data_IF_610041040059
#
_entry.id   IF_610041040059
#
_cell.length_a   1.000
_cell.length_b   1.000
_cell.length_c   1.000
_cell.angle_alpha   90.00
_cell.angle_beta   90.00
_cell.angle_gamma   90.00
#
_symmetry.space_group_name_H-M   'P 1'
#
loop_
_entity.id
_entity.type
_entity.pdbx_description
1 polymer ?
#
# COMPACT_ATOMS: atom_id res chain seq x y z
N UNK A 1 -9.09 -23.24 4.98
CA UNK A 1 -7.41 -23.64 4.92
C UNK A 1 -6.70 -23.81 3.93
N UNK A 2 -7.14 -22.71 3.00
CA UNK A 2 -6.51 -23.31 1.55
C UNK A 2 -5.77 -21.59 1.15
N UNK A 3 -6.03 -20.41 1.71
CA UNK A 3 -5.62 -18.91 1.36
C UNK A 3 -4.12 -18.75 1.24
N UNK A 4 -2.65 -19.80 1.66
CA UNK A 4 -1.50 -19.04 2.41
C UNK A 4 -1.19 -19.65 0.85
N UNK A 5 -1.21 -20.16 -0.13
CA UNK A 5 -0.52 -20.71 -1.41
C UNK A 5 -0.63 -19.36 -2.38
N UNK A 6 -1.46 -18.43 -2.28
CA UNK A 6 -2.30 -17.64 -3.04
C UNK A 6 -1.80 -16.26 -2.54
N UNK A 7 -0.27 -15.26 -3.76
CA UNK A 7 0.23 -13.98 -3.09
C UNK A 7 -0.51 -12.78 -4.33
N UNK A 8 -0.19 -11.89 -3.82
CA UNK A 8 -0.64 -10.86 -5.22
C UNK A 8 -0.42 -9.31 -5.06
N UNK A 9 0.42 -8.62 -5.84
CA UNK A 9 0.43 -7.30 -6.07
C UNK A 9 -1.08 -6.39 -7.03
N UNK A 10 -1.27 -5.37 -6.05
CA UNK A 10 -1.89 -4.66 -6.85
C UNK A 10 -0.94 -3.08 -6.78
N UNK A 11 -1.24 -2.96 -8.33
CA UNK A 11 -0.55 -1.76 -9.45
C UNK A 11 -1.45 -0.62 -9.16
N UNK A 12 -0.70 0.49 -8.79
CA UNK A 12 -2.06 1.30 -8.48
C UNK A 12 -1.59 2.82 -9.39
N UNK A 13 -2.29 3.39 -10.29
CA UNK A 13 -1.87 4.42 -11.13
C UNK A 13 -2.73 5.59 -10.30
N UNK A 14 -2.05 7.06 -10.70
CA UNK A 14 -2.55 8.08 -10.20
C UNK A 14 -4.08 8.20 -10.27
N UNK A 15 -4.76 7.77 -11.27
CA UNK A 15 -6.49 8.11 -11.04
C UNK A 15 -6.99 6.85 -10.81
N UNK A 16 -6.26 5.80 -10.26
CA UNK A 16 -7.24 4.74 -9.56
C UNK A 16 -7.85 5.64 -8.58
N UNK A 17 -7.74 6.32 -7.74
CA UNK A 17 -8.20 6.39 -6.70
C UNK A 17 -9.68 7.67 -6.74
N UNK A 18 -10.23 8.08 -8.59
CA UNK A 18 -10.87 8.86 -8.18
C UNK A 18 -11.82 7.98 -8.92
N UNK A 19 -11.74 6.87 -9.45
CA UNK A 19 -12.98 5.72 -10.09
C UNK A 19 -14.31 5.76 -9.57
N UNK A 20 -15.18 5.80 -10.30
CA UNK A 20 -16.93 5.52 -10.22
C UNK A 20 -17.04 4.86 -9.97
N UNK A 21 -16.54 3.55 -10.97
CA UNK A 21 -17.14 2.25 -11.47
C UNK A 21 -16.31 1.07 -11.91
N UNK A 22 -14.62 1.17 -11.17
CA UNK A 22 -13.77 0.22 -11.41
C UNK A 22 -13.99 -1.23 -12.01
N UNK A 23 -13.55 -1.41 -13.00
CA UNK A 23 -14.12 -3.50 -13.72
C UNK A 23 -12.89 -3.83 -13.77
N UNK A 24 -12.99 -4.72 -13.18
CA UNK A 24 -11.77 -6.08 -13.54
C UNK A 24 -11.56 -6.60 -15.01
N UNK A 25 -10.82 -6.55 -16.07
CA UNK A 25 -10.86 -6.97 -16.83
C UNK A 25 -9.50 -8.15 -16.98
N UNK A 26 -9.88 -9.20 -17.29
CA UNK A 26 -8.58 -10.01 -17.58
C UNK A 26 -7.60 -9.83 -18.33
N UNK A 27 -6.10 -9.89 -18.18
CA UNK A 27 -5.80 -9.21 -19.05
C UNK A 27 -4.40 -10.32 -19.68
N UNK A 28 -3.02 -10.25 -20.37
CA UNK A 28 -2.22 -11.19 -20.13
C UNK A 28 -1.12 -10.32 -19.60
N UNK A 29 -0.22 -10.62 -18.96
CA UNK A 29 1.15 -10.16 -18.46
C UNK A 29 1.61 -9.10 -19.42
N UNK A 30 1.80 -9.18 -20.47
CA UNK A 30 2.36 -8.88 -21.92
C UNK A 30 1.32 -7.39 -22.24
N UNK A 31 0.55 -6.31 -21.40
CA UNK A 31 -0.12 -5.43 -21.65
C UNK A 31 -0.07 -4.39 -20.15
N UNK A 32 0.85 -4.43 -19.47
CA UNK A 32 0.87 -3.97 -18.32
C UNK A 32 1.17 -2.42 -19.04
N UNK A 33 1.32 -1.91 -20.30
CA UNK A 33 2.30 -1.31 -20.60
C UNK A 33 1.48 0.19 -20.94
N UNK A 34 0.12 0.28 -19.77
CA UNK A 34 -0.68 1.80 -20.43
C UNK A 34 -1.24 2.72 -19.04
N UNK A 35 -0.01 2.32 -17.99
CA UNK A 35 -0.38 3.11 -16.59
C UNK A 35 0.99 3.61 -16.30
N UNK A 36 0.95 4.75 -16.08
CA UNK A 36 2.05 5.35 -15.42
C UNK A 36 1.67 4.72 -13.60
N UNK A 37 2.22 3.83 -13.00
CA UNK A 37 2.41 3.11 -11.42
C UNK A 37 2.73 4.52 -10.59
N UNK A 38 2.07 4.55 -9.40
CA UNK A 38 2.74 5.42 -8.63
C UNK A 38 3.33 4.76 -7.21
N UNK A 39 1.99 3.94 -7.01
CA UNK A 39 1.77 3.12 -6.29
C UNK A 39 1.29 1.77 -5.77
N UNK A 40 1.59 0.80 -4.81
CA UNK A 40 1.33 -0.74 -4.71
C UNK A 40 1.37 -1.26 -3.50
N UNK A 41 0.68 -2.28 -3.54
CA UNK A 41 0.13 -3.01 -2.54
C UNK A 41 0.48 -4.23 -3.00
N UNK A 42 0.85 -4.83 -1.83
CA UNK A 42 1.41 -6.90 -1.88
C UNK A 42 1.09 -7.29 -0.61
N UNK A 43 0.72 -8.39 -0.89
CA UNK A 43 0.19 -9.60 0.15
C UNK A 43 1.10 -9.89 1.07
N UNK A 44 2.41 -10.09 0.23
CA UNK A 44 3.72 -10.17 1.59
C UNK A 44 4.90 -9.47 1.07
N UNK A 45 5.24 -9.22 1.94
CA UNK A 45 6.59 -8.01 1.63
C UNK A 45 7.70 -9.31 0.94
N UNK A 46 8.35 -10.42 0.97
CA UNK A 46 9.10 -10.83 -0.35
C UNK A 46 8.92 -10.37 -1.75
N UNK A 47 7.19 -9.44 -1.90
CA UNK A 47 6.94 -9.40 -3.32
C UNK A 47 7.46 -7.51 -3.14
N UNK A 48 8.00 -7.02 -2.53
CA UNK A 48 8.22 -5.64 -2.58
C UNK A 48 9.07 -5.33 -3.48
N UNK A 49 10.25 -6.09 -3.88
CA UNK A 49 11.25 -5.64 -4.88
C UNK A 49 10.78 -6.07 -6.08
N UNK A 50 9.45 -7.32 -6.29
CA UNK A 50 9.21 -7.27 -7.47
C UNK A 50 8.08 -6.27 -8.14
N UNK A 51 7.45 -5.97 -6.80
CA UNK A 51 6.32 -4.39 -6.79
C UNK A 51 6.90 -3.65 -7.65
N UNK A 52 8.44 -3.03 -6.94
CA UNK A 52 9.28 -1.96 -7.12
C UNK A 52 9.66 -2.06 -8.50
N UNK A 53 9.84 -3.28 -9.22
CA UNK A 53 10.41 -3.38 -10.46
C UNK A 53 9.60 -3.38 -11.41
N UNK A 54 8.67 -4.12 -11.23
CA UNK A 54 7.03 -4.09 -12.03
C UNK A 54 7.11 -2.54 -12.16
N UNK A 55 6.69 -1.43 -11.32
CA UNK A 55 6.92 0.13 -11.27
C UNK A 55 7.40 1.09 -12.14
N UNK A 56 8.61 0.39 -12.27
CA UNK A 56 9.64 1.14 -13.18
C UNK A 56 10.14 0.14 -14.36
N UNK A 57 10.03 -0.80 -14.83
CA UNK A 57 10.62 -1.50 -15.93
C UNK A 57 8.80 -1.53 -16.31
N UNK A 58 8.63 -1.12 -17.65
CA UNK A 58 8.00 -0.86 -18.59
C UNK A 58 7.69 -0.98 -19.80
N UNK A 59 9.69 -1.06 -19.89
CA UNK A 59 9.68 -1.89 -21.72
C UNK A 59 9.02 -3.79 -21.94
N UNK A 60 8.71 -3.74 -22.78
CA UNK A 60 8.20 -4.48 -23.27
C UNK A 60 9.19 -5.83 -23.13
N UNK A 61 8.88 -7.37 -22.81
CA UNK A 61 9.33 -8.11 -22.71
C UNK A 61 9.39 -8.65 -21.34
N UNK A 62 8.47 -9.80 -20.25
CA UNK A 62 8.99 -10.82 -20.40
C UNK A 62 7.82 -11.32 -19.28
N UNK A 63 7.04 -12.20 -19.77
CA UNK A 63 6.44 -13.09 -18.49
C UNK A 63 7.58 -14.37 -18.05
N UNK A 64 9.02 -14.05 -18.69
CA UNK A 64 10.19 -14.94 -18.74
C UNK A 64 10.88 -14.31 -17.34
N UNK A 65 10.78 -12.79 -17.20
CA UNK A 65 11.39 -12.30 -16.03
C UNK A 65 10.42 -12.51 -14.92
N UNK A 66 9.50 -12.12 -14.56
CA UNK A 66 8.35 -12.60 -13.76
C UNK A 66 8.80 -13.78 -13.03
N UNK A 67 9.04 -14.99 -14.06
CA UNK A 67 9.01 -16.82 -13.55
C UNK A 67 10.48 -16.28 -13.30
N UNK A 68 11.20 -15.76 -13.63
CA UNK A 68 13.10 -16.05 -13.09
C UNK A 68 12.93 -15.73 -12.07
N UNK A 69 12.39 -14.49 -11.39
CA UNK A 69 12.50 -13.58 -10.63
C UNK A 69 12.10 -14.42 -8.97
N UNK A 70 10.81 -14.76 -9.42
CA UNK A 70 10.41 -15.89 -8.53
C UNK A 70 10.71 -17.22 -7.92
N UNK A 71 11.61 -17.82 -8.87
CA UNK A 71 12.90 -18.64 -8.28
C UNK A 71 11.71 -20.24 -8.34
N UNK A 72 11.10 -20.23 -8.95
CA UNK A 72 9.62 -21.01 -8.59
C UNK A 72 8.38 -21.01 -9.34
N UNK A 73 8.12 -22.15 -9.76
CA UNK A 73 6.65 -22.14 -10.81
C UNK A 73 5.60 -21.62 -10.50
N UNK A 74 5.40 -20.07 -10.43
CA UNK A 74 4.29 -19.49 -9.95
C UNK A 74 3.31 -19.52 -11.49
N UNK A 75 2.01 -20.01 -11.32
CA UNK A 75 0.96 -19.25 -12.30
C UNK A 75 1.00 -17.94 -11.71
N UNK A 76 0.57 -17.02 -13.21
CA UNK A 76 0.42 -15.84 -12.66
C UNK A 76 -0.94 -15.32 -13.46
N UNK A 77 -1.76 -14.74 -12.71
CA UNK A 77 -2.94 -14.24 -13.84
C UNK A 77 -2.94 -12.43 -13.36
N UNK A 78 -3.05 -12.16 -14.37
CA UNK A 78 -3.18 -10.09 -14.38
C UNK A 78 -4.66 -10.03 -14.80
N UNK A 79 -4.80 -8.77 -14.38
CA UNK A 79 -6.31 -7.94 -14.28
C UNK A 79 -5.97 -6.83 -14.21
N UNK A 80 -6.75 -6.09 -15.61
CA UNK A 80 -6.68 -4.68 -15.63
C UNK A 80 -7.65 -4.21 -14.79
N UNK A 81 -7.41 -3.16 -14.18
CA UNK A 81 -8.35 -2.29 -13.65
C UNK A 81 -8.71 -1.20 -14.63
N UNK A 82 -9.95 -0.84 -14.83
CA UNK A 82 -10.38 -0.09 -16.09
C UNK A 82 -11.75 0.82 -15.56
N UNK A 83 -11.87 1.90 -15.59
CA UNK A 83 -12.68 2.51 -14.88
C UNK A 83 -14.03 3.30 -15.99
N UNK A 84 -15.36 2.86 -16.19
CA UNK A 84 -16.21 2.48 -17.02
C UNK A 84 -15.72 4.34 -17.84
N UNK A 85 -15.35 5.28 -16.88
CA UNK A 85 -15.83 6.35 -17.60
C UNK A 85 -14.29 6.39 -18.82
N UNK A 86 -13.22 6.01 -18.47
CA UNK A 86 -12.28 6.12 -19.18
C UNK A 86 -11.46 4.60 -19.98
N UNK A 87 -11.15 4.93 -21.22
CA UNK A 87 -10.27 3.76 -21.84
C UNK A 87 -9.46 3.57 -21.49
N UNK A 88 -8.37 4.05 -20.49
CA UNK A 88 -7.58 3.44 -20.26
C UNK A 88 -7.12 2.91 -18.92
N UNK A 89 -6.40 1.71 -18.57
CA UNK A 89 -6.70 1.15 -17.72
C UNK A 89 -6.08 2.11 -16.70
N UNK A 90 -6.49 2.00 -15.26
CA UNK A 90 -6.49 2.82 -14.10
C UNK A 90 -5.55 1.96 -13.13
N UNK A 91 -4.99 0.67 -13.03
CA UNK A 91 -4.17 -0.19 -12.52
C UNK A 91 -4.21 -1.46 -12.91
N UNK A 92 -3.03 -2.49 -12.28
CA UNK A 92 -3.25 -3.75 -12.55
C UNK A 92 -3.17 -4.85 -11.38
N UNK A 93 -3.46 -5.55 -11.48
CA UNK A 93 -3.44 -6.82 -10.04
C UNK A 93 -3.34 -7.83 -10.96
N UNK A 94 -2.76 -8.38 -10.31
CA UNK A 94 -1.31 -9.49 -10.75
C UNK A 94 -1.45 -10.59 -9.36
N UNK A 95 -2.11 -11.72 -9.58
CA UNK A 95 -2.50 -13.34 -8.63
C UNK A 95 -1.33 -14.23 -8.92
N UNK A 96 -0.69 -14.54 -8.40
CA UNK A 96 0.19 -15.41 -7.98
C UNK A 96 0.33 -16.59 -7.67
N UNK A 97 0.20 -17.49 -7.87
CA UNK A 97 0.01 -19.14 -7.01
C UNK A 97 1.10 -20.30 -7.57
N UNK A 98 1.54 -20.86 -6.57
CA UNK A 98 2.31 -21.96 -6.81
C UNK A 98 1.53 -23.43 -7.18
N UNK A 99 0.26 -23.46 -6.86
CA UNK A 99 -0.60 -24.22 -7.37
C UNK A 99 -1.46 -23.75 -9.06
N UNK A 100 -1.90 -24.28 -10.48
CA UNK A 100 -2.19 -23.69 -11.13
C UNK A 100 -3.54 -23.72 -10.62
N UNK A 101 -4.08 -22.83 -11.02
CA UNK A 101 -5.33 -22.27 -10.73
C UNK A 101 -6.42 -21.93 -12.05
N UNK A 102 -7.47 -22.06 -12.04
CA UNK A 102 -8.30 -21.58 -13.14
C UNK A 102 -8.77 -20.37 -13.17
N UNK A 103 -8.76 -19.68 -14.17
CA UNK A 103 -9.17 -18.27 -14.10
C UNK A 103 -10.16 -17.87 -13.80
N UNK A 104 -11.17 -18.52 -13.64
CA UNK A 104 -12.80 -18.34 -12.57
C UNK A 104 -12.18 -17.54 -11.52
N UNK A 105 -11.35 -18.62 -10.66
CA UNK A 105 -11.15 -18.89 -9.06
C UNK A 105 -10.25 -17.24 -8.79
N UNK A 106 -8.97 -17.28 -10.05
CA UNK A 106 -7.75 -16.46 -9.68
C UNK A 106 -8.99 -14.96 -10.05
N UNK A 107 -10.53 -14.81 -10.76
CA UNK A 107 -10.63 -13.64 -10.67
C UNK A 107 -11.73 -13.23 -9.33
N UNK A 108 -11.88 -14.72 -8.84
CA UNK A 108 -12.58 -14.42 -7.55
C UNK A 108 -11.70 -13.63 -6.98
N UNK A 109 -10.86 -14.24 -6.23
CA UNK A 109 -9.57 -13.80 -5.82
C UNK A 109 -9.63 -12.05 -5.93
N UNK A 110 -9.51 -11.93 -7.51
CA UNK A 110 -8.71 -10.76 -7.69
C UNK A 110 -9.97 -9.53 -7.79
N UNK A 111 -11.15 -9.93 -7.60
CA UNK A 111 -12.27 -8.83 -7.20
C UNK A 111 -12.43 -8.79 -5.68
N UNK A 112 -12.24 -9.99 -5.10
CA UNK A 112 -12.04 -9.74 -3.67
C UNK A 112 -10.95 -9.02 -3.17
N UNK A 113 -9.89 -9.33 -3.18
CA UNK A 113 -8.64 -8.37 -3.46
C UNK A 113 -9.21 -6.46 -3.18
N UNK A 114 -9.52 -6.24 -5.01
CA UNK A 114 -9.40 -5.53 -5.51
C UNK A 114 -10.67 -4.62 -5.13
N UNK A 115 -11.62 -5.09 -3.76
CA UNK A 115 -12.70 -4.66 -3.02
C UNK A 115 -11.99 -4.07 -1.71
N UNK A 116 -11.23 -5.16 -1.17
CA UNK A 116 -10.76 -5.02 -0.24
C UNK A 116 -9.58 -3.71 0.07
N UNK A 117 -9.04 -4.14 -0.97
CA UNK A 117 -8.16 -2.42 -1.19
C UNK A 117 -8.21 -1.15 -1.90
N UNK A 118 -10.10 -1.19 -2.38
CA UNK A 118 -10.10 0.20 -2.45
C UNK A 118 -11.69 0.09 -2.02
N UNK A 119 -11.73 -0.45 -0.41
CA UNK A 119 -12.72 -0.26 0.45
C UNK A 119 -12.32 1.41 1.03
N UNK A 120 -12.63 2.08 0.90
CA UNK A 120 -12.25 3.51 1.84
C UNK A 120 -11.55 3.01 2.72
N UNK A 121 -10.36 2.53 3.33
CA UNK A 121 -9.80 2.56 4.89
C UNK A 121 -10.89 2.52 5.42
N UNK A 122 -11.85 1.36 5.84
CA UNK A 122 -12.39 1.63 6.97
C UNK A 122 -12.05 2.54 8.00
N UNK A 123 -12.57 3.55 8.30
CA UNK A 123 -12.18 4.63 9.05
C UNK A 123 -12.79 4.83 9.85
N UNK A 124 -12.36 3.79 10.94
CA UNK A 124 -11.47 3.83 12.34
C UNK A 124 -11.45 4.84 12.22
N UNK A 125 -11.72 5.71 12.58
CA UNK A 125 -10.86 7.18 12.63
C UNK A 125 -8.93 7.12 13.25
N UNK A 126 -8.04 6.90 12.53
CA UNK A 126 -6.93 6.59 12.87
C UNK A 126 -6.78 8.21 13.80
N UNK A 127 -7.61 8.35 14.84
CA UNK A 127 -7.28 9.63 15.62
C UNK A 127 -5.95 9.30 16.01
N UNK A 128 -5.24 9.82 16.69
CA UNK A 128 -4.17 9.86 17.97
C UNK A 128 -4.94 11.33 18.72
N UNK A 129 -4.65 10.75 20.29
CA UNK A 129 -5.07 11.18 21.44
C UNK A 129 -4.66 12.70 20.95
N UNK A 130 -5.61 13.46 21.50
CA UNK A 130 -4.64 14.64 21.42
C UNK A 130 -3.65 15.12 22.10
N UNK A 131 -2.99 14.14 23.24
CA UNK A 131 -1.59 14.35 23.54
C UNK A 131 -0.57 13.75 23.20
N UNK A 132 -0.91 12.85 22.68
CA UNK A 132 -0.40 12.04 21.41
C UNK A 132 -0.06 12.88 20.40
N UNK A 133 -0.84 13.37 19.62
CA UNK A 133 -0.72 14.33 18.43
C UNK A 133 0.06 15.79 18.85
N UNK A 134 0.07 16.46 20.25
CA UNK A 134 0.87 16.47 20.96
C UNK A 134 2.67 16.77 20.78
N UNK A 135 2.64 15.27 21.35
CA UNK A 135 3.59 15.25 21.28
C UNK A 135 4.31 14.79 20.06
N UNK A 136 3.75 14.14 18.88
CA UNK A 136 3.69 14.36 17.43
C UNK A 136 4.38 15.16 16.69
N UNK A 137 3.42 16.33 16.59
CA UNK A 137 3.66 17.69 16.83
C UNK A 137 5.20 18.28 16.89
N UNK A 138 5.17 18.43 17.88
CA UNK A 138 6.39 18.94 19.15
C UNK A 138 7.85 18.15 18.14
N UNK A 139 7.70 16.92 17.87
CA UNK A 139 8.64 16.02 17.13
C UNK A 139 9.14 16.71 16.05
N UNK A 140 8.05 16.52 15.31
CA UNK A 140 8.10 17.29 14.05
C UNK A 140 8.52 19.02 13.79
N UNK A 141 8.32 19.80 14.90
CA UNK A 141 9.00 21.13 14.84
C UNK A 141 10.56 20.76 15.59
N UNK A 142 11.01 19.35 15.42
CA UNK A 142 12.83 19.26 15.96
C UNK A 142 13.04 18.99 17.72
N UNK A 143 11.96 19.04 18.32
CA UNK A 143 12.34 19.19 19.58
C UNK A 143 12.91 17.83 20.36
N UNK A 144 13.65 17.97 21.31
CA UNK A 144 13.99 16.49 21.65
C UNK A 144 12.94 15.85 22.68
N UNK A 145 13.24 14.50 23.46
CA UNK A 145 12.66 14.16 24.02
C UNK A 145 12.43 15.11 25.21
N UNK A 146 13.18 15.81 25.80
CA UNK A 146 13.57 16.00 27.00
C UNK A 146 12.80 17.19 27.29
N UNK A 147 13.00 18.55 26.28
CA UNK A 147 12.76 19.66 25.35
C UNK A 147 10.90 19.54 25.62
N UNK A 148 10.17 18.40 25.04
CA UNK A 148 8.76 18.04 25.02
C UNK A 148 8.78 17.44 26.01
N UNK A 149 9.19 17.00 26.97
CA UNK A 149 9.12 16.45 28.46
C UNK A 149 8.57 17.48 29.27
N UNK A 150 9.47 18.70 29.43
CA UNK A 150 9.46 20.29 30.41
C UNK A 150 8.55 20.71 29.49
N UNK A 151 8.10 20.47 28.70
CA UNK A 151 7.25 21.61 28.58
C UNK A 151 5.89 21.43 28.19
N UNK A 152 5.81 19.66 28.18
CA UNK A 152 4.26 18.98 28.62
C UNK A 152 4.10 18.83 30.07
N UNK A 153 5.27 18.94 31.36
CA UNK A 153 5.16 18.52 32.46
C UNK A 153 4.93 16.86 32.54
N UNK A 154 5.78 16.20 31.51
CA UNK A 154 5.67 14.35 31.93
C UNK A 154 6.76 13.93 31.73
N UNK A 155 7.46 12.77 32.01
CA UNK A 155 8.27 11.83 31.82
C UNK A 155 9.21 12.16 30.72
N UNK A 156 10.33 11.64 30.60
CA UNK A 156 11.03 11.45 29.01
C UNK A 156 10.30 9.83 29.01
N UNK A 157 10.16 8.85 29.50
CA UNK A 157 9.92 7.76 29.33
C UNK A 157 8.08 7.91 28.85
N UNK A 158 7.33 8.63 29.51
CA UNK A 158 6.10 9.15 29.21
C UNK A 158 5.84 9.57 27.52
N UNK A 159 6.63 10.51 27.00
CA UNK A 159 7.04 10.65 25.76
C UNK A 159 7.55 9.74 24.97
N UNK A 160 8.46 8.67 25.36
CA UNK A 160 8.71 7.95 24.36
C UNK A 160 7.47 6.65 24.17
N UNK A 161 6.66 6.41 25.31
CA UNK A 161 5.83 5.73 25.24
C UNK A 161 4.66 6.57 24.23
N UNK A 162 4.36 7.55 23.97
CA UNK A 162 3.26 8.22 23.14
C UNK A 162 4.13 8.08 21.93
N UNK A 163 5.25 8.34 21.69
CA UNK A 163 5.82 8.17 20.26
C UNK A 163 5.59 6.74 19.67
N UNK A 164 6.07 5.94 20.52
CA UNK A 164 5.71 4.42 20.39
C UNK A 164 3.85 3.68 20.16
N UNK A 165 3.15 4.41 20.70
CA UNK A 165 1.75 4.87 20.25
C UNK A 165 1.26 5.26 19.08
N UNK A 166 1.65 6.20 18.90
CA UNK A 166 1.74 6.74 17.65
C UNK A 166 2.29 6.27 16.51
N UNK A 167 3.37 5.28 16.34
CA UNK A 167 4.30 4.59 15.77
C UNK A 167 3.22 3.37 15.73
N UNK A 168 2.91 2.50 16.64
CA UNK A 168 2.11 1.64 16.09
C UNK A 168 0.74 1.96 15.59
N UNK A 169 -0.09 2.99 15.57
CA UNK A 169 -1.14 2.97 15.22
C UNK A 169 -0.92 3.78 13.87
N UNK A 170 0.38 4.40 13.52
CA UNK A 170 0.12 4.82 11.95
C UNK A 170 1.05 4.10 11.33
N UNK A 171 1.29 2.80 12.00
CA UNK A 171 2.19 1.51 11.23
C UNK A 171 3.53 2.20 11.02
N UNK A 172 4.56 3.19 11.60
CA UNK A 172 5.48 3.73 11.44
C UNK A 172 6.87 2.92 11.84
N UNK A 173 7.58 2.65 11.16
CA UNK A 173 8.76 1.88 12.06
C UNK A 173 10.08 2.95 12.02
N UNK A 174 9.91 4.34 12.22
CA UNK A 174 10.86 5.43 12.53
C UNK A 174 9.96 6.64 12.81
N UNK A 175 11.08 7.29 13.48
CA UNK A 175 10.48 9.18 13.61
C UNK A 175 10.14 9.66 12.61
N UNK A 176 11.09 9.55 11.29
CA UNK A 176 10.65 10.34 10.21
C UNK A 176 9.44 9.93 9.71
N UNK A 177 9.26 8.47 9.70
CA UNK A 177 8.20 7.64 9.10
C UNK A 177 6.88 8.40 9.82
N UNK A 178 7.16 8.37 10.96
CA UNK A 178 5.56 8.32 11.83
C UNK A 178 5.15 9.74 11.40
N UNK A 179 6.18 10.72 10.84
CA UNK A 179 6.06 12.26 10.93
C UNK A 179 5.05 12.32 9.69
N UNK A 180 5.96 11.79 8.88
CA UNK A 180 5.31 11.67 7.12
C UNK A 180 3.98 11.01 7.15
N UNK A 181 3.65 10.15 8.02
CA UNK A 181 2.65 9.57 7.77
C UNK A 181 1.53 10.59 8.83
N UNK A 182 1.28 11.03 9.79
CA UNK A 182 1.34 12.02 10.59
C UNK A 182 0.59 13.22 9.46
N UNK A 183 1.24 13.74 9.00
CA UNK A 183 0.56 15.02 7.88
C UNK A 183 0.07 14.09 6.66
N UNK A 184 0.40 12.77 6.25
CA UNK A 184 -0.58 12.03 5.15
C UNK A 184 -1.73 11.66 5.51
N UNK A 185 -1.96 11.70 6.94
CA UNK A 185 -3.31 11.23 7.26
C UNK A 185 -3.62 12.18 8.35
N UNK A 186 -3.75 13.43 7.85
CA UNK A 186 -4.29 14.60 8.96
C UNK A 186 -4.30 14.75 10.13
N UNK A 187 -3.29 13.88 10.66
CA UNK A 187 -3.34 13.97 12.22
C UNK A 187 -2.74 15.43 12.63
N UNK A 188 -1.29 15.91 11.34
CA UNK A 188 -1.05 16.98 12.13
C UNK A 188 -1.24 18.01 10.79
N UNK A 189 -1.57 19.76 11.19
CA UNK A 189 -1.11 20.44 10.31
C UNK A 189 -0.48 20.59 9.32
N UNK A 190 -0.31 20.64 8.31
CA UNK A 190 0.72 21.17 7.24
C UNK A 190 1.64 22.52 8.00
N UNK A 191 2.90 22.18 7.86
CA UNK A 191 3.67 23.39 8.77
C UNK A 191 4.58 23.99 7.57
N UNK A 192 4.20 25.12 6.65
CA UNK A 192 3.84 26.10 6.07
C UNK A 192 5.51 25.74 4.89
#
# INVERSE_FOLDING_TARGET
MVESDIQWVLLKGKSLAKADNPTLKFDTPRHLHCCDFDDHKISDNKLNNIACWLRVTMESHNKIGLVRFLGYPYTCHCFQIIDSSCEHSKGSLLILSRKNISREKSYKYAKKIYLEANLPEKSNSIELKPKTKKVVGLTALGLTTREISELLNITNRGVDYHLEIAKSKLNAKNRPELILKAFKLGQLAKII
#
